data_IF_379258646143
#
_entry.id   IF_379258646143
#
_cell.length_a   1.000
_cell.length_b   1.000
_cell.length_c   1.000
_cell.angle_alpha   90.00
_cell.angle_beta   90.00
_cell.angle_gamma   90.00
#
_symmetry.space_group_name_H-M   'P 1'
#
loop_
_entity.id
_entity.type
_entity.pdbx_description
1 polymer ?
#
# COMPACT_ATOMS: atom_id res chain seq x y z
N UNK A 1 59.45 -47.54 14.58
CA UNK A 1 58.47 -48.61 15.32
C UNK A 1 57.05 -47.59 15.84
N UNK A 2 55.60 -47.76 14.91
CA UNK A 2 54.89 -48.44 14.43
C UNK A 2 54.26 -49.45 15.42
N UNK A 3 53.06 -49.09 15.24
CA UNK A 3 51.67 -49.60 15.73
C UNK A 3 50.23 -48.63 15.72
N UNK A 4 49.65 -48.67 14.88
CA UNK A 4 48.35 -49.32 13.83
C UNK A 4 47.66 -49.62 15.09
N UNK A 5 46.20 -49.39 14.57
CA UNK A 5 45.20 -50.02 15.17
C UNK A 5 44.28 -49.28 16.39
N UNK A 6 43.08 -49.06 16.01
CA UNK A 6 42.01 -49.56 14.82
C UNK A 6 40.54 -48.43 14.80
N UNK A 7 40.10 -48.83 14.02
CA UNK A 7 38.75 -48.55 13.29
C UNK A 7 37.33 -48.52 14.43
N UNK A 8 36.45 -47.48 14.13
CA UNK A 8 34.93 -47.77 14.61
C UNK A 8 33.71 -46.53 13.84
N UNK A 9 33.35 -47.08 12.82
CA UNK A 9 32.70 -46.31 11.88
C UNK A 9 30.74 -46.63 13.24
N UNK A 10 30.58 -45.89 13.16
CA UNK A 10 28.86 -45.73 14.02
C UNK A 10 28.24 -44.61 13.00
N UNK A 11 27.37 -45.38 12.20
CA UNK A 11 26.44 -44.06 11.16
C UNK A 11 25.03 -43.77 12.19
N UNK A 12 24.54 -42.76 11.61
CA UNK A 12 23.12 -42.42 11.91
C UNK A 12 22.16 -42.49 12.85
N UNK A 13 21.03 -42.03 12.77
CA UNK A 13 19.70 -41.88 12.44
C UNK A 13 19.23 -40.28 11.65
N UNK A 14 18.52 -40.64 10.29
CA UNK A 14 17.69 -40.20 9.73
C UNK A 14 16.44 -39.22 10.66
N UNK A 15 16.04 -38.31 9.64
CA UNK A 15 14.80 -37.40 9.94
C UNK A 15 14.52 -37.77 8.86
N UNK A 16 13.61 -38.56 9.35
CA UNK A 16 12.13 -39.57 7.79
C UNK A 16 11.22 -37.93 7.51
N UNK A 17 11.35 -38.05 6.34
CA UNK A 17 10.14 -37.82 5.71
C UNK A 17 8.57 -38.03 5.91
N UNK A 18 7.56 -36.96 6.01
CA UNK A 18 6.46 -37.33 5.98
C UNK A 18 5.64 -36.56 4.59
N UNK A 19 5.56 -37.03 4.02
CA UNK A 19 4.36 -36.28 3.17
C UNK A 19 2.80 -36.90 3.71
N UNK A 20 1.63 -35.66 3.81
CA UNK A 20 0.52 -35.47 3.51
C UNK A 20 0.09 -34.65 2.94
N UNK A 21 -0.68 -35.05 1.38
CA UNK A 21 -1.01 -34.38 1.01
C UNK A 21 -2.97 -34.67 0.95
N UNK A 22 -3.76 -34.04 0.90
CA UNK A 22 -5.09 -33.99 0.13
C UNK A 22 -5.91 -33.41 1.11
N UNK A 23 -6.65 -32.18 0.49
CA UNK A 23 -7.54 -31.85 -0.78
C UNK A 23 -8.99 -31.56 -0.18
N UNK A 24 -9.35 -30.87 -0.83
CA UNK A 24 -10.79 -30.19 -1.03
C UNK A 24 -11.36 -29.20 -0.29
N UNK A 25 -11.29 -27.78 -1.02
CA UNK A 25 -11.99 -27.12 -2.13
C UNK A 25 -13.28 -26.47 -1.54
N UNK A 26 -13.33 -25.48 -1.62
CA UNK A 26 -14.90 -24.75 -1.92
C UNK A 26 -13.80 -23.25 -2.45
N UNK A 27 -14.53 -23.14 -3.51
CA UNK A 27 -13.74 -22.09 -4.04
C UNK A 27 -15.24 -21.20 -4.51
N UNK A 28 -14.85 -19.87 -4.09
CA UNK A 28 -16.03 -18.95 -4.81
C UNK A 28 -15.09 -17.41 -4.94
N UNK A 29 -14.90 -16.97 -6.07
CA UNK A 29 -14.87 -15.29 -6.84
C UNK A 29 -14.01 -14.60 -5.94
N UNK A 30 -12.36 -14.73 -6.15
CA UNK A 30 -11.73 -13.42 -6.11
C UNK A 30 -11.96 -13.12 -7.79
N UNK A 31 -12.27 -11.79 -7.57
CA UNK A 31 -12.24 -11.11 -8.70
C UNK A 31 -11.25 -10.13 -8.67
N UNK A 32 -10.21 -10.89 -9.84
CA UNK A 32 -8.82 -10.81 -9.78
C UNK A 32 -8.61 -9.07 -10.19
N UNK A 33 -8.01 -8.71 -9.17
CA UNK A 33 -7.24 -7.11 -8.99
C UNK A 33 -5.87 -6.84 -10.31
N UNK A 34 -6.29 -6.91 -11.43
CA UNK A 34 -5.79 -6.72 -12.45
C UNK A 34 -5.01 -5.47 -11.63
N UNK A 35 -3.53 -5.90 -11.00
CA UNK A 35 -2.72 -4.93 -10.79
C UNK A 35 -1.45 -5.12 -11.83
N UNK A 36 -1.70 -4.05 -13.19
CA UNK A 36 -0.47 -4.60 -14.02
C UNK A 36 0.56 -4.25 -13.66
N UNK A 37 1.54 -5.33 -13.16
CA UNK A 37 3.28 -4.93 -12.87
C UNK A 37 3.95 -4.27 -13.97
N UNK A 38 3.89 -2.71 -14.09
CA UNK A 38 4.57 -2.03 -14.87
C UNK A 38 6.04 -2.11 -14.34
N UNK A 39 6.87 -2.76 -15.29
CA UNK A 39 8.30 -2.79 -15.51
C UNK A 39 9.24 -1.99 -14.45
N UNK A 40 10.07 -2.47 -13.35
CA UNK A 40 10.76 -2.24 -12.54
C UNK A 40 12.06 -2.08 -14.12
N UNK A 41 12.17 -0.46 -14.13
CA UNK A 41 13.04 -0.12 -14.88
C UNK A 41 13.46 1.99 -14.21
N UNK A 42 13.91 1.81 -13.61
CA UNK A 42 15.26 2.80 -13.03
C UNK A 42 14.57 4.00 -12.84
N UNK A 43 14.11 4.34 -11.75
CA UNK A 43 14.19 5.41 -11.15
C UNK A 43 15.72 6.02 -10.28
N UNK A 44 16.19 6.65 -11.62
CA UNK A 44 17.37 7.31 -10.95
C UNK A 44 17.81 8.65 -11.73
N UNK A 45 17.56 9.64 -10.68
CA UNK A 45 17.80 11.00 -10.90
C UNK A 45 17.03 11.73 -10.77
N UNK A 46 16.13 12.52 -9.68
CA UNK A 46 15.60 13.33 -9.74
C UNK A 46 13.75 13.37 -10.19
N UNK A 47 13.00 12.98 -9.34
CA UNK A 47 11.88 12.40 -9.52
C UNK A 47 11.05 13.59 -10.11
N UNK A 48 11.20 13.34 -11.99
CA UNK A 48 10.10 14.13 -12.84
C UNK A 48 8.71 14.37 -12.07
N UNK A 49 7.83 15.30 -12.06
CA UNK A 49 6.63 15.77 -11.98
C UNK A 49 6.29 14.55 -12.11
N UNK A 50 6.11 13.73 -13.73
CA UNK A 50 5.26 12.67 -14.27
C UNK A 50 5.90 11.37 -13.36
N UNK A 51 7.23 11.47 -12.98
CA UNK A 51 7.22 9.92 -12.60
C UNK A 51 6.78 9.80 -11.35
N UNK A 52 7.09 11.02 -10.42
CA UNK A 52 6.18 11.19 -9.03
C UNK A 52 4.67 11.05 -9.33
N UNK A 53 4.09 11.18 -10.20
CA UNK A 53 2.39 11.22 -10.22
C UNK A 53 2.07 9.64 -10.21
N UNK A 54 2.62 9.28 -11.33
CA UNK A 54 2.46 7.51 -11.67
C UNK A 54 3.11 6.83 -10.16
N UNK A 55 3.94 7.41 -9.47
CA UNK A 55 4.28 6.60 -8.31
C UNK A 55 3.04 6.88 -7.67
N UNK A 56 2.45 7.86 -7.41
CA UNK A 56 1.29 8.39 -6.14
C UNK A 56 0.17 7.92 -6.94
N UNK A 57 0.01 6.93 -7.82
CA UNK A 57 -1.69 6.77 -8.50
C UNK A 57 -1.97 6.07 -8.22
N UNK A 58 -1.24 5.19 -6.99
CA UNK A 58 -1.84 4.31 -6.30
C UNK A 58 -2.26 4.67 -4.88
N UNK A 59 -3.65 4.33 -4.38
CA UNK A 59 -4.23 4.34 -3.34
C UNK A 59 -3.64 4.20 -2.20
N UNK A 60 -3.27 3.08 -2.11
CA UNK A 60 -1.87 2.12 -0.93
C UNK A 60 -0.87 2.71 -0.79
N UNK A 61 -0.01 3.47 -1.73
CA UNK A 61 1.22 4.30 -1.66
C UNK A 61 0.66 6.09 -1.11
N UNK A 62 -0.40 6.48 -1.46
CA UNK A 62 -0.89 7.63 -0.97
C UNK A 62 -1.29 7.56 0.51
N UNK A 63 -2.05 6.99 1.41
CA UNK A 63 -2.46 6.47 2.56
C UNK A 63 -1.25 6.13 3.36
N UNK A 64 -0.34 5.72 2.72
CA UNK A 64 0.70 5.31 3.79
C UNK A 64 1.82 6.24 3.68
N UNK A 65 1.47 7.32 2.30
CA UNK A 65 2.62 8.84 2.56
C UNK A 65 1.88 9.42 4.04
N UNK A 66 0.54 9.48 3.96
CA UNK A 66 -0.56 10.19 4.47
C UNK A 66 -0.03 9.78 5.87
N UNK A 67 0.18 8.44 6.51
CA UNK A 67 0.23 8.22 7.78
C UNK A 67 1.71 8.18 8.24
N UNK A 68 2.42 8.20 7.31
CA UNK A 68 4.03 8.46 7.57
C UNK A 68 4.12 9.93 8.02
N UNK A 69 3.07 11.11 7.57
CA UNK A 69 3.36 12.61 7.63
C UNK A 69 2.89 12.92 8.92
N UNK A 70 2.28 11.47 9.89
CA UNK A 70 1.82 12.29 10.82
C UNK A 70 2.52 11.64 12.21
N UNK A 71 3.56 10.13 12.05
CA UNK A 71 4.20 9.27 12.78
C UNK A 71 5.74 9.30 12.64
N UNK A 72 6.63 8.99 13.63
CA UNK A 72 7.88 8.20 12.69
C UNK A 72 8.10 6.88 12.68
N UNK A 73 8.83 6.02 12.57
CA UNK A 73 9.49 4.73 12.73
C UNK A 73 8.12 3.94 12.80
N UNK A 74 7.52 4.37 11.56
CA UNK A 74 5.88 3.33 11.97
C UNK A 74 6.19 1.95 11.40
N UNK A 75 5.68 1.31 12.21
CA UNK A 75 5.29 -0.22 11.48
C UNK A 75 5.21 -1.23 10.78
N UNK A 76 5.13 -1.89 9.94
CA UNK A 76 3.93 -2.34 8.87
C UNK A 76 2.98 -2.53 8.80
N UNK A 77 2.89 -3.48 9.76
CA UNK A 77 1.34 -3.75 10.75
C UNK A 77 0.29 -3.03 10.68
N UNK A 78 0.55 -2.07 11.04
CA UNK A 78 0.28 -0.37 11.33
C UNK A 78 -0.42 0.55 10.16
N UNK A 79 0.79 0.26 9.32
CA UNK A 79 0.49 0.39 7.64
C UNK A 79 -0.88 -0.42 7.16
N UNK A 80 -0.81 -1.23 7.60
CA UNK A 80 -1.71 -2.36 6.41
C UNK A 80 -3.08 -2.50 7.91
N UNK A 81 -2.91 -2.05 8.93
CA UNK A 81 -4.08 -2.30 9.44
C UNK A 81 -4.92 -0.83 9.08
N UNK A 82 -4.49 0.59 9.07
CA UNK A 82 -4.66 1.76 8.43
C UNK A 82 -5.10 1.41 6.95
N UNK A 83 -4.55 1.21 6.12
CA UNK A 83 -5.09 1.14 4.71
C UNK A 83 -5.90 -0.24 4.71
N UNK A 84 -6.07 -1.27 5.32
CA UNK A 84 -6.96 -2.22 5.16
C UNK A 84 -8.85 -1.45 5.93
N UNK A 85 -8.85 -0.69 6.89
CA UNK A 85 -9.48 -0.03 7.71
C UNK A 85 -9.68 1.12 6.71
N UNK A 86 -9.63 1.34 5.97
CA UNK A 86 -9.70 2.68 4.45
C UNK A 86 -10.29 1.81 3.30
N UNK A 87 -10.14 0.78 3.18
CA UNK A 87 -10.43 -0.25 2.17
C UNK A 87 -11.94 -0.60 2.48
N UNK A 88 -12.15 -1.04 3.30
CA UNK A 88 -12.81 -1.60 4.14
C UNK A 88 -14.13 -0.93 4.42
N UNK A 89 -14.21 0.55 4.66
CA UNK A 89 -14.80 1.58 5.25
C UNK A 89 -15.32 1.02 6.84
N UNK A 90 -14.03 0.60 7.78
CA UNK A 90 -14.62 -0.44 8.54
C UNK A 90 -13.42 0.07 9.82
N UNK A 91 -13.48 0.48 11.04
CA UNK A 91 -12.63 0.66 12.77
C UNK A 91 -11.35 -0.34 11.99
N UNK A 92 -10.39 -0.61 12.88
CA UNK A 92 -9.00 -1.09 12.55
C UNK A 92 -9.48 -2.59 13.80
N UNK A 93 -10.45 -2.33 14.82
CA UNK A 93 -10.74 -3.46 15.50
C UNK A 93 -11.64 -4.37 14.99
N UNK A 94 -12.63 -3.97 13.35
CA UNK A 94 -13.39 -4.98 13.31
C UNK A 94 -12.71 -5.59 11.48
N UNK A 95 -11.46 -5.14 11.76
CA UNK A 95 -10.79 -6.13 10.63
C UNK A 95 -11.06 -7.77 10.88
N UNK A 96 -11.01 -8.41 10.01
CA UNK A 96 -10.49 -9.96 9.69
C UNK A 96 -9.06 -9.81 9.72
N UNK A 97 -8.37 -11.45 9.53
CA UNK A 97 -7.37 -11.53 9.85
C UNK A 97 -6.63 -11.45 8.43
N UNK A 98 -7.81 -11.96 7.11
CA UNK A 98 -6.91 -11.84 5.91
C UNK A 98 -7.06 -10.71 5.22
N UNK A 99 -8.25 -9.87 5.68
CA UNK A 99 -7.91 -8.25 4.97
C UNK A 99 -7.17 -7.88 5.48
N UNK A 100 -6.56 -8.12 7.02
CA UNK A 100 -5.22 -7.41 7.13
C UNK A 100 -4.12 -7.72 6.10
N UNK A 101 -3.69 -9.19 6.12
CA UNK A 101 -3.02 -10.36 5.53
C UNK A 101 -2.57 -9.87 4.31
N UNK A 102 -3.96 -9.41 3.53
CA UNK A 102 -3.45 -9.25 2.41
C UNK A 102 -3.12 -8.11 1.60
N UNK A 103 -3.46 -6.72 2.99
CA UNK A 103 -2.88 -5.30 2.48
C UNK A 103 -1.00 -5.65 2.81
N UNK A 104 -1.29 -6.41 4.13
CA UNK A 104 0.53 -6.49 4.23
C UNK A 104 0.89 -7.33 3.29
N UNK A 105 1.08 -8.24 2.69
CA UNK A 105 1.65 -8.51 1.46
C UNK A 105 1.93 -7.73 0.35
N UNK A 106 0.51 -6.91 0.31
CA UNK A 106 0.68 -6.12 -0.97
C UNK A 106 1.45 -4.96 -0.91
N UNK A 107 1.78 -4.89 0.35
CA UNK A 107 2.59 -3.37 0.62
C UNK A 107 4.11 -3.90 0.74
N UNK A 108 4.24 -5.04 1.23
CA UNK A 108 5.62 -5.44 1.09
C UNK A 108 6.25 -5.84 -0.38
N UNK A 109 5.31 -6.24 -1.46
CA UNK A 109 5.89 -6.70 -2.77
C UNK A 109 5.77 -5.88 -3.75
N UNK A 110 4.82 -4.66 -3.24
CA UNK A 110 4.58 -3.57 -4.44
C UNK A 110 4.74 -2.42 -4.48
N UNK A 111 4.32 -1.97 -2.89
CA UNK A 111 4.36 -0.77 -2.30
C UNK A 111 5.63 0.15 -2.18
N UNK A 112 6.35 -0.54 -0.78
CA UNK A 112 7.45 -0.13 -0.18
C UNK A 112 8.26 -0.22 -1.10
N UNK A 113 8.67 -1.10 -1.68
CA UNK A 113 9.96 -1.48 -2.60
C UNK A 113 9.85 -0.29 -3.63
N UNK A 114 8.35 0.39 -4.34
CA UNK A 114 8.33 1.76 -5.08
C UNK A 114 8.66 3.27 -4.52
N UNK A 115 8.23 2.88 -3.34
CA UNK A 115 8.71 4.20 -2.55
C UNK A 115 10.18 4.23 -1.90
N UNK A 116 10.69 3.32 -1.18
CA UNK A 116 11.85 3.11 -1.11
C UNK A 116 12.70 3.69 -2.03
N UNK A 117 12.49 2.73 -3.52
CA UNK A 117 13.71 3.27 -4.38
C UNK A 117 13.31 4.97 -5.31
N UNK A 118 12.03 5.20 -5.12
CA UNK A 118 11.92 6.62 -5.12
C UNK A 118 12.59 7.21 -3.99
N UNK A 119 13.20 7.32 -2.89
CA UNK A 119 13.83 8.00 -1.66
C UNK A 119 12.66 8.66 -0.78
N UNK A 120 11.34 8.26 -1.25
CA UNK A 120 9.93 8.94 -0.66
C UNK A 120 10.18 8.28 0.82
N UNK A 121 10.32 6.88 1.25
CA UNK A 121 10.59 6.81 2.47
C UNK A 121 11.47 5.49 2.78
N UNK A 122 11.72 5.20 3.87
CA UNK A 122 13.13 4.24 4.18
C UNK A 122 12.89 3.02 4.90
N UNK A 123 12.72 1.88 4.15
CA UNK A 123 11.83 0.85 4.94
C UNK A 123 13.12 -0.08 5.29
N UNK A 124 13.15 -0.66 6.45
CA UNK A 124 13.78 -1.58 7.42
C UNK A 124 13.14 -2.87 7.15
N UNK A 125 13.32 -3.59 6.20
CA UNK A 125 12.69 -5.15 5.98
C UNK A 125 12.55 -5.87 7.46
N UNK A 126 14.43 -5.94 7.91
CA UNK A 126 14.32 -6.88 9.07
C UNK A 126 13.54 -6.51 10.34
N UNK A 127 13.34 -5.14 10.24
CA UNK A 127 12.77 -4.33 11.76
C UNK A 127 11.64 -4.16 11.23
N UNK A 128 11.03 -4.66 10.38
CA UNK A 128 9.32 -4.25 9.42
C UNK A 128 8.99 -2.97 10.17
N UNK A 129 10.08 -2.23 9.91
CA UNK A 129 9.51 -0.24 9.98
C UNK A 129 9.86 0.37 8.69
N UNK A 130 9.33 1.49 8.80
CA UNK A 130 9.48 2.67 7.52
C UNK A 130 9.46 3.70 7.96
N UNK A 131 10.17 4.92 7.64
CA UNK A 131 10.84 5.99 8.42
C UNK A 131 10.74 6.47 6.90
N UNK A 132 10.50 7.90 6.77
CA UNK A 132 10.62 9.11 5.81
C UNK A 132 12.26 9.05 5.13
N UNK A 133 11.94 9.20 3.95
CA UNK A 133 12.88 9.65 2.88
C UNK A 133 12.95 10.97 2.88
N UNK A 134 14.30 11.17 1.85
CA UNK A 134 14.44 12.47 1.39
C UNK A 134 13.63 13.40 0.67
N UNK A 135 12.77 12.52 -0.27
CA UNK A 135 11.84 13.25 -0.83
C UNK A 135 9.97 12.92 -0.67
N UNK A 136 10.13 12.44 0.96
CA UNK A 136 9.04 12.53 1.64
C UNK A 136 8.16 13.69 1.45
N UNK A 137 8.54 14.75 1.52
CA UNK A 137 8.03 15.94 1.44
C UNK A 137 7.29 16.34 0.27
N UNK A 138 8.20 15.87 -1.26
CA UNK A 138 7.65 16.13 -2.22
C UNK A 138 6.53 15.46 -2.33
N UNK A 139 6.82 14.36 -1.96
CA UNK A 139 5.92 13.28 -2.57
C UNK A 139 4.07 13.31 -1.62
N UNK A 140 4.67 14.25 -0.15
CA UNK A 140 3.24 14.29 0.75
C UNK A 140 2.43 15.57 -0.23
N UNK A 141 3.52 16.25 -0.63
CA UNK A 141 2.77 17.73 -1.15
C UNK A 141 1.98 17.45 -2.16
N UNK A 142 2.36 16.48 -3.17
CA UNK A 142 1.90 15.97 -4.53
C UNK A 142 0.34 14.75 -3.71
N UNK A 143 0.69 14.18 -3.16
CA UNK A 143 -0.39 13.71 -2.46
C UNK A 143 -1.32 14.56 -2.14
N UNK A 144 -1.38 15.80 -1.47
CA UNK A 144 -1.92 16.72 -1.11
C UNK A 144 -2.91 17.55 -2.39
N UNK A 145 -2.31 17.69 -3.23
CA UNK A 145 -2.76 18.30 -4.25
C UNK A 145 -3.65 17.29 -5.48
N UNK A 146 -3.13 16.10 -5.46
CA UNK A 146 -4.11 15.26 -5.98
C UNK A 146 -5.64 15.02 -5.34
N UNK A 147 -5.52 15.34 -4.29
CA UNK A 147 -6.64 15.23 -3.63
C UNK A 147 -7.67 16.12 -3.78
N UNK A 148 -6.99 17.72 -3.74
CA UNK A 148 -7.70 18.62 -4.30
C UNK A 148 -8.22 18.73 -5.65
N UNK A 149 -7.55 18.11 -6.40
CA UNK A 149 -7.80 18.10 -7.69
C UNK A 149 -9.32 17.36 -8.20
N UNK A 150 -9.08 16.03 -7.49
CA UNK A 150 -10.25 15.59 -7.18
C UNK A 150 -11.56 15.71 -6.86
N UNK A 151 -11.18 16.29 -5.26
CA UNK A 151 -12.25 17.08 -4.86
C UNK A 151 -13.00 18.22 -5.72
N UNK A 152 -12.27 18.83 -6.35
CA UNK A 152 -12.61 19.39 -7.43
C UNK A 152 -13.54 19.79 -8.63
N UNK A 153 -13.06 17.99 -9.07
CA UNK A 153 -13.76 17.62 -10.18
C UNK A 153 -14.83 16.88 -9.77
N UNK A 154 -15.40 16.23 -8.48
CA UNK A 154 -16.37 15.70 -8.19
C UNK A 154 -17.28 17.31 -7.99
N UNK A 155 -17.04 18.42 -7.22
CA UNK A 155 -17.66 19.73 -7.08
C UNK A 155 -18.03 20.12 -8.43
N UNK A 156 -17.44 20.25 -9.15
CA UNK A 156 -17.60 20.27 -10.43
C UNK A 156 -18.75 19.49 -11.28
N UNK A 157 -19.20 18.33 -11.32
CA UNK A 157 -19.76 17.31 -11.33
C UNK A 157 -21.06 17.34 -11.00
N UNK A 158 -20.44 17.45 -9.86
CA UNK A 158 -21.67 17.28 -8.87
C UNK A 158 -22.27 19.35 -8.36
N UNK A 159 -22.16 19.69 -9.20
CA UNK A 159 -22.76 21.18 -9.28
C UNK A 159 -24.07 21.57 -9.40
N UNK A 160 -25.50 21.76 -7.73
CA UNK A 160 -26.63 21.68 -8.63
C UNK A 160 -27.03 22.51 -9.69
N UNK A 161 -27.68 21.92 -10.87
CA UNK A 161 -27.87 22.52 -11.92
C UNK A 161 -29.17 23.76 -11.31
N UNK A 162 -28.55 24.92 -10.68
CA UNK A 162 -29.52 25.98 -10.31
C UNK A 162 -29.02 27.14 -9.92
N UNK A 163 -27.56 27.59 -10.27
CA UNK A 163 -26.87 28.90 -9.71
C UNK A 163 -26.37 29.82 -10.98
N UNK A 164 -26.96 29.24 -12.40
CA UNK A 164 -26.83 30.20 -13.21
C UNK A 164 -27.62 30.37 -13.84
N UNK A 165 -28.14 32.01 -13.40
CA UNK A 165 -29.30 32.33 -14.30
C UNK A 165 -31.16 32.40 -13.44
N UNK A 166 -31.29 33.54 -12.42
CA UNK A 166 -32.37 33.25 -11.25
C UNK A 166 -32.41 35.11 -10.87
N UNK A 167 -31.43 35.79 -11.51
CA UNK A 167 -32.17 37.26 -11.20
C UNK A 167 -33.21 37.98 -12.30
N UNK A 168 -34.37 37.59 -12.12
CA UNK A 168 -35.43 38.34 -12.00
C UNK A 168 -36.51 38.68 -10.58
N UNK A 169 -35.59 39.84 -10.07
CA UNK A 169 -36.59 40.16 -8.93
C UNK A 169 -38.02 40.78 -9.92
N UNK A 170 -39.13 39.84 -10.08
CA UNK A 170 -40.28 40.84 -10.16
C UNK A 170 -41.15 40.26 -8.43
N UNK A 171 -40.72 41.25 -7.90
CA UNK A 171 -41.95 41.79 -7.06
C UNK A 171 -43.02 41.43 -6.52
N UNK A 172 -43.50 40.49 -5.36
CA UNK A 172 -44.98 40.36 -5.25
C UNK A 172 -46.03 41.96 -4.76
N UNK A 173 -46.58 41.99 -5.34
CA UNK A 173 -48.49 42.35 -5.01
C UNK A 173 -48.43 44.04 -4.34
N UNK A 174 -48.66 45.06 -4.79
CA UNK A 174 -50.08 45.56 -4.24
C UNK A 174 -50.83 46.73 -5.69
N UNK A 175 -52.00 46.64 -5.65
CA UNK A 175 -52.90 47.18 -5.79
C UNK A 175 -53.94 47.24 -6.89
#
# INVERSE_FOLDING_TARGET
>A
MSTSDDRALKQSPTRNSSTVNRSESDGVGGEEAEENPQVLGGLQSGNDPEDLWDTMGSQRRRRSVEYCATREGVMIGDLADHNAALENDCPADQLDAQQRKRVYIALLQNHLPLLDEANIIDWDGPQDTVSRGDEFVTAHLAVETMQEIDAGEFRRQNEPAGLVGGLKAKLWGSA
#
